data_IF_319845111945
#
_entry.id   IF_319845111945
#
_cell.length_a   1.000
_cell.length_b   1.000
_cell.length_c   1.000
_cell.angle_alpha   90.00
_cell.angle_beta   90.00
_cell.angle_gamma   90.00
#
_symmetry.space_group_name_H-M   'P 1'
#
loop_
_entity.id
_entity.type
_entity.pdbx_description
1 polymer ?
#
# COMPACT_ATOMS: atom_id res chain seq x y z
N UNK A 1 16.70 21.64 -36.74
CA UNK A 1 16.35 20.86 -35.46
C UNK A 1 17.15 20.29 -34.47
N UNK A 2 17.79 20.85 -33.70
CA UNK A 2 19.16 19.75 -32.83
C UNK A 2 18.22 18.21 -32.35
N UNK A 3 18.74 17.50 -33.22
CA UNK A 3 18.81 16.06 -32.78
C UNK A 3 18.57 15.75 -31.36
N UNK A 4 16.90 15.36 -30.64
CA UNK A 4 17.28 14.95 -29.01
C UNK A 4 18.62 13.58 -29.11
N UNK A 5 19.31 13.92 -27.57
CA UNK A 5 19.47 12.85 -27.72
C UNK A 5 18.74 11.23 -27.55
N UNK A 6 19.42 9.93 -27.68
CA UNK A 6 18.65 9.25 -27.88
C UNK A 6 18.34 8.14 -26.29
N UNK A 7 17.09 8.17 -26.36
CA UNK A 7 16.52 8.15 -24.77
C UNK A 7 15.46 7.18 -24.47
N UNK A 8 15.18 6.45 -23.66
CA UNK A 8 14.53 4.94 -23.55
C UNK A 8 13.38 5.27 -23.63
N UNK A 9 12.58 4.43 -24.22
CA UNK A 9 10.79 4.25 -24.07
C UNK A 9 10.47 4.81 -23.11
N UNK A 10 10.62 4.65 -21.90
CA UNK A 10 10.02 4.98 -20.51
C UNK A 10 10.59 5.94 -20.23
N UNK A 11 11.58 6.43 -20.25
CA UNK A 11 12.18 8.40 -20.55
C UNK A 11 11.33 9.21 -21.10
N UNK A 12 11.06 8.85 -22.73
CA UNK A 12 10.12 9.53 -23.60
C UNK A 12 8.98 10.05 -23.31
N UNK A 13 8.20 8.46 -22.00
CA UNK A 13 6.74 8.94 -21.59
C UNK A 13 6.80 9.74 -20.66
N UNK A 14 7.63 9.54 -19.50
CA UNK A 14 7.69 10.23 -18.50
C UNK A 14 7.98 11.54 -18.67
N UNK A 15 9.22 12.12 -19.74
CA UNK A 15 8.98 13.50 -19.99
C UNK A 15 7.85 13.70 -20.95
N UNK A 16 7.08 12.66 -21.69
CA UNK A 16 5.57 13.47 -21.91
C UNK A 16 4.63 14.00 -20.93
N UNK A 17 4.78 12.86 -20.00
CA UNK A 17 4.03 13.17 -18.80
C UNK A 17 3.99 14.84 -17.70
N UNK A 18 5.46 14.77 -17.88
CA UNK A 18 5.66 16.11 -16.72
C UNK A 18 5.38 17.24 -17.87
N UNK A 19 5.57 17.61 -19.11
CA UNK A 19 5.23 18.50 -19.86
C UNK A 19 3.79 18.40 -20.12
N UNK A 20 3.14 17.35 -20.47
CA UNK A 20 1.25 17.64 -20.35
C UNK A 20 1.40 18.32 -18.77
N UNK A 21 1.97 18.07 -17.90
CA UNK A 21 1.13 18.25 -16.15
C UNK A 21 1.41 19.98 -16.26
N UNK A 22 3.11 20.20 -16.74
CA UNK A 22 2.85 21.61 -16.73
C UNK A 22 2.32 22.20 -17.95
N UNK A 23 1.59 21.75 -19.07
CA UNK A 23 0.94 22.86 -19.97
C UNK A 23 -0.17 22.74 -19.29
N UNK A 24 -0.81 21.49 -18.40
CA UNK A 24 -1.94 21.79 -18.06
C UNK A 24 -2.43 22.88 -16.99
N UNK A 25 -1.16 22.75 -16.35
CA UNK A 25 -1.11 24.14 -15.10
C UNK A 25 -0.79 25.57 -15.93
N UNK A 26 -0.60 25.39 -16.66
CA UNK A 26 -0.21 26.98 -17.86
C UNK A 26 -1.87 27.09 -18.03
N UNK A 27 -3.13 25.96 -18.53
CA UNK A 27 -4.02 26.36 -18.51
C UNK A 27 -4.66 26.80 -17.17
N UNK A 28 -4.29 25.58 -16.41
CA UNK A 28 -5.02 26.26 -14.94
C UNK A 28 -4.16 25.27 -13.72
N UNK A 29 -3.47 25.93 -12.60
CA UNK A 29 -4.39 27.57 -12.37
C UNK A 29 -3.57 28.44 -12.81
N UNK A 30 -2.78 28.61 -13.81
CA UNK A 30 -2.27 29.61 -14.05
C UNK A 30 -2.66 30.67 -14.98
N UNK A 31 -3.82 29.82 -15.73
CA UNK A 31 -4.17 30.97 -17.49
C UNK A 31 -3.61 31.30 -18.14
N UNK A 32 -2.25 31.22 -18.15
CA UNK A 32 -1.19 31.72 -18.87
C UNK A 32 -1.32 31.26 -20.75
N UNK A 33 -2.13 29.99 -20.65
CA UNK A 33 -2.60 29.57 -22.23
C UNK A 33 -4.11 28.89 -21.81
N UNK A 34 -4.73 29.16 -23.25
CA UNK A 34 -6.19 28.84 -23.03
C UNK A 34 -6.64 27.19 -23.56
N UNK A 35 -5.40 26.65 -24.55
CA UNK A 35 -5.54 24.78 -23.94
C UNK A 35 -4.07 24.57 -23.99
N UNK A 36 -3.98 23.09 -23.56
CA UNK A 36 -2.91 22.24 -23.53
C UNK A 36 -2.52 21.78 -25.12
N UNK A 37 -1.31 21.61 -25.17
CA UNK A 37 -0.78 21.59 -26.78
C UNK A 37 -0.63 20.21 -26.84
N UNK A 38 -0.59 19.16 -25.90
CA UNK A 38 -0.43 18.04 -25.60
C UNK A 38 -1.72 17.19 -25.01
N UNK A 39 -2.52 16.78 -26.61
CA UNK A 39 -3.68 16.29 -25.79
C UNK A 39 -4.06 15.36 -24.74
N UNK A 40 -5.00 14.97 -24.03
CA UNK A 40 -5.01 13.87 -22.95
C UNK A 40 -5.23 12.78 -23.37
N UNK A 41 -3.98 11.85 -22.94
CA UNK A 41 -3.89 10.41 -23.40
C UNK A 41 -2.42 10.93 -25.02
N UNK A 42 -2.18 11.62 -25.23
CA UNK A 42 -0.82 11.77 -25.85
C UNK A 42 0.29 11.37 -25.60
N UNK A 43 0.44 10.12 -25.02
CA UNK A 43 1.67 10.02 -24.60
C UNK A 43 2.78 8.64 -25.42
N UNK A 44 4.37 8.47 -25.52
CA UNK A 44 4.32 7.79 -26.28
C UNK A 44 4.26 6.29 -25.55
N UNK A 45 4.37 5.31 -26.37
CA UNK A 45 4.13 3.63 -26.07
C UNK A 45 4.97 3.41 -25.24
N UNK A 46 4.60 2.56 -24.42
CA UNK A 46 5.72 1.67 -23.94
C UNK A 46 6.16 0.90 -24.35
N UNK A 47 7.54 0.11 -24.28
CA UNK A 47 8.31 -1.46 -24.92
C UNK A 47 7.12 -2.38 -23.87
N UNK A 48 7.30 -3.62 -24.39
CA UNK A 48 6.76 -4.62 -23.89
C UNK A 48 7.21 -4.65 -22.44
N UNK A 49 6.55 -5.38 -21.70
CA UNK A 49 6.81 -5.31 -19.96
C UNK A 49 8.19 -6.47 -19.60
N UNK A 50 8.80 -5.94 -18.90
CA UNK A 50 10.02 -7.21 -18.76
C UNK A 50 9.43 -7.66 -17.73
N UNK A 51 9.98 -9.28 -17.76
CA UNK A 51 9.38 -10.28 -16.61
C UNK A 51 10.12 -10.12 -15.23
N UNK A 52 9.12 -9.97 -14.07
CA UNK A 52 9.38 -9.59 -12.83
C UNK A 52 10.30 -10.67 -12.17
N UNK A 53 11.46 -10.70 -11.69
CA UNK A 53 11.97 -11.62 -10.91
C UNK A 53 11.63 -12.19 -9.77
N UNK A 54 11.33 -13.26 -9.61
CA UNK A 54 11.06 -13.73 -7.87
C UNK A 54 12.31 -14.73 -7.64
N UNK A 55 11.79 -14.38 -6.54
CA UNK A 55 13.80 -15.34 -5.64
C UNK A 55 12.64 -16.40 -4.69
N UNK A 56 13.44 -17.58 -5.24
CA UNK A 56 13.45 -18.99 -4.65
C UNK A 56 13.49 -19.06 -3.36
N UNK A 57 12.96 -19.82 -2.46
CA UNK A 57 13.40 -20.15 -1.20
C UNK A 57 14.64 -20.47 -0.60
N UNK A 58 15.13 -20.73 -1.28
CA UNK A 58 16.23 -21.59 -1.46
C UNK A 58 16.90 -20.32 -1.54
N UNK A 59 17.10 -19.55 -2.53
CA UNK A 59 17.70 -17.83 -3.20
C UNK A 59 17.59 -17.15 -1.23
N UNK A 60 16.22 -17.03 -1.12
CA UNK A 60 16.23 -16.24 -0.03
C UNK A 60 16.59 -16.73 1.42
N UNK A 61 17.01 -17.74 1.71
CA UNK A 61 17.68 -18.50 2.82
C UNK A 61 19.36 -18.45 2.45
N UNK A 62 19.93 -18.45 1.12
CA UNK A 62 21.37 -18.35 0.95
C UNK A 62 21.27 -16.55 1.19
N UNK A 63 19.96 -15.93 0.59
CA UNK A 63 20.78 -14.13 0.72
C UNK A 63 20.93 -14.15 2.36
N UNK A 64 19.78 -14.36 3.06
CA UNK A 64 19.88 -14.50 4.65
C UNK A 64 21.26 -14.80 5.15
N UNK A 65 21.97 -15.92 5.01
CA UNK A 65 22.88 -16.53 5.08
C UNK A 65 24.13 -15.97 4.48
N UNK A 66 24.02 -15.17 3.81
CA UNK A 66 25.67 -14.77 3.21
C UNK A 66 25.87 -13.71 3.66
N UNK A 67 27.14 -13.62 4.91
CA UNK A 67 27.80 -12.78 5.21
C UNK A 67 28.58 -11.42 5.13
N UNK A 68 28.58 -11.70 3.79
CA UNK A 68 29.72 -10.50 2.75
C UNK A 68 28.36 -9.38 2.99
N UNK A 69 27.15 -9.95 2.76
CA UNK A 69 25.81 -8.36 2.78
C UNK A 69 26.08 -8.00 4.29
N UNK A 70 26.44 -7.06 4.46
CA UNK A 70 25.80 -5.90 5.63
C UNK A 70 23.86 -6.79 6.57
N UNK A 71 24.24 -6.73 7.42
CA UNK A 71 23.20 -7.57 7.83
C UNK A 71 21.83 -6.92 8.09
N UNK A 72 21.53 -5.33 7.99
CA UNK A 72 20.69 -4.96 7.77
C UNK A 72 19.88 -4.85 6.26
N UNK A 73 20.86 -4.89 5.13
CA UNK A 73 20.44 -5.45 3.58
C UNK A 73 19.69 -6.81 3.43
N UNK A 74 20.76 -7.68 4.27
CA UNK A 74 19.46 -9.02 4.60
C UNK A 74 18.33 -9.03 5.21
N UNK A 75 18.20 -8.15 6.75
CA UNK A 75 16.93 -7.62 7.40
C UNK A 75 15.82 -7.46 6.22
N UNK A 76 16.41 -6.36 5.27
CA UNK A 76 15.92 -5.13 4.41
C UNK A 76 14.83 -5.87 3.47
N UNK A 77 16.05 -6.95 2.75
CA UNK A 77 15.26 -7.81 1.91
C UNK A 77 14.35 -8.94 2.09
N UNK A 78 14.79 -9.65 3.66
CA UNK A 78 14.01 -10.82 4.56
C UNK A 78 12.63 -9.99 4.43
N UNK A 79 12.83 -8.97 5.07
CA UNK A 79 11.29 -8.16 5.73
C UNK A 79 10.51 -7.73 4.22
N UNK A 80 11.12 -7.40 3.10
CA UNK A 80 10.43 -7.12 1.89
C UNK A 80 9.82 -7.86 1.44
N UNK A 81 10.10 -9.12 1.39
CA UNK A 81 9.78 -10.48 1.07
C UNK A 81 8.52 -11.08 1.72
N UNK A 82 8.42 -10.76 3.04
CA UNK A 82 7.76 -11.56 4.18
C UNK A 82 6.36 -10.94 4.37
N UNK A 83 6.82 -9.60 4.20
CA UNK A 83 5.65 -8.66 4.80
C UNK A 83 5.21 -7.88 3.50
N UNK A 84 5.62 -7.82 2.72
CA UNK A 84 5.51 -6.85 0.94
C UNK A 84 5.31 -5.55 1.06
N UNK A 85 5.76 -4.81 2.26
CA UNK A 85 5.98 -3.17 1.94
C UNK A 85 6.74 -2.86 1.13
N UNK A 86 5.94 -1.30 0.10
CA UNK A 86 7.20 -0.45 -0.65
C UNK A 86 8.54 -0.76 -0.17
N UNK A 87 9.87 -0.14 -1.17
CA UNK A 87 11.39 -0.29 -0.47
C UNK A 87 11.02 1.34 0.07
N UNK A 88 9.99 2.23 -0.55
CA UNK A 88 10.08 3.48 0.17
C UNK A 88 9.32 3.18 1.62
N UNK A 89 8.45 2.67 1.90
CA UNK A 89 7.30 2.43 3.20
C UNK A 89 8.36 1.86 3.91
N UNK A 90 9.37 0.82 3.94
CA UNK A 90 10.30 -0.03 4.86
C UNK A 90 11.54 1.18 5.05
N UNK A 91 12.17 2.03 4.22
CA UNK A 91 13.47 2.59 4.24
C UNK A 91 12.92 3.79 5.13
N UNK A 92 11.76 4.30 5.59
CA UNK A 92 10.76 4.73 6.36
C UNK A 92 10.53 4.83 7.93
N UNK A 93 10.70 3.18 7.72
CA UNK A 93 9.80 2.31 9.15
C UNK A 93 10.99 3.12 10.33
N UNK A 94 10.30 3.71 11.55
CA UNK A 94 10.83 4.12 12.70
C UNK A 94 10.39 2.69 13.49
N UNK A 95 11.26 2.81 14.61
CA UNK A 95 11.26 1.61 15.67
C UNK A 95 9.79 1.72 16.36
N UNK A 96 8.92 3.24 16.34
CA UNK A 96 7.74 2.99 17.16
C UNK A 96 6.38 2.91 16.18
N UNK A 97 7.13 2.48 14.92
CA UNK A 97 6.19 1.61 14.08
C UNK A 97 5.46 0.40 14.28
N UNK A 98 6.64 -0.20 15.34
CA UNK A 98 6.79 -1.92 15.33
C UNK A 98 6.04 -2.23 16.42
N UNK A 99 4.93 -2.88 16.56
CA UNK A 99 4.03 -3.11 17.62
C UNK A 99 5.07 -4.28 18.11
N UNK A 100 5.79 -5.55 18.43
CA UNK A 100 6.67 -6.57 18.87
C UNK A 100 5.92 -7.34 19.57
N UNK A 101 5.13 -6.76 20.57
CA UNK A 101 4.18 -7.86 21.67
C UNK A 101 3.04 -8.48 20.63
N UNK A 102 2.39 -7.44 19.29
CA UNK A 102 1.53 -8.00 18.33
C UNK A 102 1.84 -8.41 17.31
N UNK A 103 3.03 -8.02 17.63
CA UNK A 103 3.60 -8.67 15.81
C UNK A 103 3.14 -7.79 14.57
N UNK A 104 2.80 -6.15 14.90
CA UNK A 104 1.96 -5.75 13.96
C UNK A 104 2.82 -4.25 13.44
N UNK A 105 3.01 -3.77 12.41
CA UNK A 105 3.32 -2.84 11.66
C UNK A 105 2.67 -1.37 11.37
N UNK A 106 3.17 -0.32 11.84
CA UNK A 106 2.58 0.89 11.68
C UNK A 106 2.94 1.43 9.75
N UNK A 107 2.41 1.18 8.45
CA UNK A 107 2.96 1.68 7.58
C UNK A 107 1.57 3.18 7.28
N UNK A 108 1.86 4.33 7.60
CA UNK A 108 1.14 5.17 7.29
C UNK A 108 1.40 5.86 5.67
N UNK A 109 2.47 6.24 5.14
CA UNK A 109 1.98 6.91 4.44
C UNK A 109 2.79 6.29 2.67
N UNK A 110 1.48 5.80 1.82
CA UNK A 110 1.43 4.86 0.88
C UNK A 110 1.21 5.91 -0.60
N UNK A 111 1.58 4.85 -1.76
CA UNK A 111 1.03 5.51 -3.25
C UNK A 111 -0.49 6.51 -3.13
N UNK A 112 -1.18 5.71 -2.36
CA UNK A 112 -3.04 5.70 -2.74
C UNK A 112 -2.82 6.87 -1.77
N UNK A 113 -2.30 7.17 -0.47
CA UNK A 113 -2.90 7.88 0.70
C UNK A 113 -3.94 7.18 1.46
N UNK A 114 -4.14 5.71 1.42
CA UNK A 114 -5.09 5.13 1.82
C UNK A 114 -4.27 4.83 3.27
N UNK A 115 -4.30 4.85 4.48
CA UNK A 115 -4.00 4.37 5.84
C UNK A 115 -4.31 3.00 6.05
N UNK A 116 -2.88 2.19 6.00
CA UNK A 116 -3.24 1.01 6.52
C UNK A 116 -2.74 0.14 7.63
N UNK A 117 -2.70 1.38 8.79
CA UNK A 117 -2.45 0.70 9.56
C UNK A 117 -2.92 1.50 11.14
N UNK A 118 -3.48 1.05 11.84
CA UNK A 118 -4.13 1.49 13.13
C UNK A 118 -4.10 2.92 13.73
N UNK A 119 -5.29 3.63 14.45
CA UNK A 119 -5.27 4.55 15.12
C UNK A 119 -4.78 4.44 16.43
N UNK A 120 -4.08 5.09 16.73
CA UNK A 120 -3.17 5.06 18.38
C UNK A 120 -4.20 5.88 19.52
N UNK A 121 -5.33 6.40 18.87
CA UNK A 121 -6.71 6.54 19.80
C UNK A 121 -8.05 5.99 19.28
N UNK A 122 -8.27 4.92 20.07
CA UNK A 122 -10.02 4.53 19.97
C UNK A 122 -10.71 5.65 20.20
N UNK A 123 -11.69 6.29 18.89
CA UNK A 123 -12.57 6.70 19.05
C UNK A 123 -14.31 6.19 19.54
N UNK A 124 -14.93 6.49 19.93
CA UNK A 124 -16.30 5.90 20.38
C UNK A 124 -16.98 5.44 18.85
N UNK A 125 -16.50 6.39 17.56
CA UNK A 125 -16.74 5.72 16.59
C UNK A 125 -16.03 4.56 16.17
N UNK A 126 -15.21 4.52 16.48
CA UNK A 126 -13.69 3.11 16.10
C UNK A 126 -14.17 1.82 16.55
N UNK A 127 -15.04 1.70 17.60
CA UNK A 127 -15.10 0.91 18.00
C UNK A 127 -16.07 -0.03 17.47
N UNK A 128 -17.05 0.35 16.60
CA UNK A 128 -18.21 -0.23 15.74
C UNK A 128 -16.98 -0.61 14.74
N UNK A 129 -16.17 -0.14 14.42
CA UNK A 129 -14.95 -1.02 12.95
C UNK A 129 -14.60 -2.57 14.12
N UNK A 130 -13.81 -2.04 15.15
CA UNK A 130 -13.61 -3.22 16.25
C UNK A 130 -14.48 -4.31 16.36
N UNK A 131 -16.24 -4.07 16.61
CA UNK A 131 -17.33 -4.94 16.76
C UNK A 131 -17.14 -5.68 14.68
N UNK A 132 -17.15 -5.52 14.09
CA UNK A 132 -17.07 -5.83 12.89
C UNK A 132 -15.88 -6.66 12.43
N UNK A 133 -15.05 -6.07 13.00
CA UNK A 133 -13.60 -6.81 13.27
C UNK A 133 -13.40 -8.31 13.73
N UNK A 134 -13.94 -8.25 14.94
CA UNK A 134 -13.77 -9.26 15.72
C UNK A 134 -14.91 -10.58 15.01
N UNK A 135 -16.09 -9.95 14.97
CA UNK A 135 -17.15 -10.73 14.07
C UNK A 135 -16.45 -11.10 13.14
N UNK A 136 -15.81 -10.99 11.94
CA UNK A 136 -15.30 -11.30 10.87
C UNK A 136 -14.38 -12.19 11.10
N UNK A 137 -13.54 -11.88 12.02
CA UNK A 137 -12.09 -13.02 12.56
C UNK A 137 -12.79 -14.34 13.22
N UNK A 138 -13.83 -14.02 13.99
CA UNK A 138 -14.44 -15.00 14.76
C UNK A 138 -15.38 -16.09 14.17
N UNK A 139 -14.97 -15.78 12.49
CA UNK A 139 -16.26 -16.75 11.25
C UNK A 139 -17.60 -16.22 11.27
N UNK A 140 -17.90 -15.13 11.85
CA UNK A 140 -19.32 -14.77 11.37
C UNK A 140 -19.43 -14.19 9.79
N UNK A 141 -20.45 -14.24 9.11
CA UNK A 141 -20.86 -14.18 7.91
C UNK A 141 -21.07 -12.44 7.70
N UNK A 142 -20.60 -12.22 6.68
CA UNK A 142 -21.07 -10.93 6.31
C UNK A 142 -22.16 -10.35 6.41
N UNK A 143 -23.49 -11.23 6.11
CA UNK A 143 -24.77 -11.08 6.22
C UNK A 143 -25.62 -10.59 7.79
N UNK A 144 -24.32 -11.62 8.57
CA UNK A 144 -24.36 -11.86 9.98
C UNK A 144 -24.29 -10.18 10.36
N UNK A 145 -23.18 -9.84 10.18
CA UNK A 145 -22.76 -8.56 10.19
C UNK A 145 -23.50 -7.47 10.07
N UNK A 146 -24.18 -7.21 8.89
CA UNK A 146 -25.06 -6.29 8.12
C UNK A 146 -26.11 -6.05 8.68
N UNK A 147 -26.54 -7.03 8.99
CA UNK A 147 -28.08 -7.22 10.02
C UNK A 147 -27.71 -6.49 11.54
N UNK A 148 -26.69 -6.52 12.15
CA UNK A 148 -26.49 -5.99 12.86
C UNK A 148 -25.88 -4.63 13.38
N UNK A 149 -25.66 -4.22 12.06
CA UNK A 149 -25.01 -2.68 12.09
C UNK A 149 -25.66 -2.44 11.15
N UNK A 150 -26.52 -2.38 10.52
CA UNK A 150 -27.49 -1.71 9.38
C UNK A 150 -27.29 -1.31 8.05
N UNK A 151 -25.84 -2.24 7.50
CA UNK A 151 -25.31 -1.79 6.08
C UNK A 151 -26.33 -2.55 5.24
N UNK A 152 -26.42 -1.47 4.53
CA UNK A 152 -27.11 -1.54 3.11
C UNK A 152 -26.47 -2.59 1.89
N UNK A 153 -24.65 -1.77 2.31
CA UNK A 153 -23.57 -2.26 0.94
C UNK A 153 -22.82 -3.11 2.00
N UNK A 154 -21.38 -4.03 1.50
CA UNK A 154 -20.33 -4.63 1.49
C UNK A 154 -19.46 -3.38 1.34
N UNK A 155 -19.70 -2.07 0.67
CA UNK A 155 -18.30 -1.55 0.83
C UNK A 155 -17.40 -0.93 2.48
N UNK A 156 -18.59 -0.31 3.24
CA UNK A 156 -18.13 -0.37 4.73
C UNK A 156 -17.65 -1.35 5.24
N UNK A 157 -18.30 -2.87 5.34
CA UNK A 157 -17.50 -4.38 5.85
C UNK A 157 -16.34 -4.32 5.20
N UNK A 158 -16.27 -4.43 4.18
CA UNK A 158 -14.59 -4.18 2.99
C UNK A 158 -13.62 -3.38 3.60
N UNK A 159 -14.05 -2.55 4.09
CA UNK A 159 -12.68 -1.33 5.10
C UNK A 159 -11.87 -2.14 5.99
N UNK A 160 -13.04 -2.86 6.79
CA UNK A 160 -12.38 -3.89 7.75
C UNK A 160 -11.76 -5.26 7.33
N UNK A 161 -12.12 -5.90 6.26
CA UNK A 161 -11.74 -7.41 5.84
C UNK A 161 -10.45 -7.70 5.96
N UNK A 162 -9.81 -6.54 5.68
CA UNK A 162 -8.12 -6.71 5.92
C UNK A 162 -7.59 -6.81 7.59
N UNK A 163 -8.14 -6.13 8.62
CA UNK A 163 -8.05 -6.53 9.76
C UNK A 163 -8.67 -7.54 10.55
N UNK A 164 -9.66 -7.72 9.90
CA UNK A 164 -10.31 -9.01 10.19
C UNK A 164 -9.54 -10.56 9.86
N UNK A 165 -8.52 -10.51 8.70
CA UNK A 165 -8.01 -11.35 8.24
C UNK A 165 -6.75 -11.12 9.73
N UNK A 166 -6.23 -10.50 9.74
CA UNK A 166 -4.70 -9.79 10.49
C UNK A 166 -5.18 -10.65 11.63
N UNK A 167 -6.55 -10.32 12.44
CA UNK A 167 -7.25 -10.31 13.47
C UNK A 167 -7.04 -11.90 13.80
N UNK A 168 -7.45 -12.64 12.83
CA UNK A 168 -7.92 -14.32 12.69
C UNK A 168 -6.46 -15.06 12.91
N UNK A 169 -5.36 -14.53 11.74
CA UNK A 169 -3.91 -15.19 11.64
C UNK A 169 -3.30 -14.52 13.10
N UNK A 170 -3.50 -13.92 14.17
CA UNK A 170 -3.32 -14.02 14.48
C UNK A 170 -4.16 -14.73 16.04
N UNK A 171 -4.41 -15.38 15.55
CA UNK A 171 -5.60 -15.78 16.87
C UNK A 171 -6.45 -15.54 18.04
N UNK A 172 -6.72 -14.16 17.84
CA UNK A 172 -6.88 -12.89 18.80
C UNK A 172 -8.60 -13.83 19.71
N UNK A 173 -8.92 -13.99 19.08
CA UNK A 173 -10.22 -14.67 19.76
C UNK A 173 -11.57 -13.71 20.03
N UNK A 174 -11.91 -13.75 20.82
CA UNK A 174 -13.73 -12.73 21.43
C UNK A 174 -12.77 -11.62 22.61
N UNK A 175 -13.86 -10.48 22.06
CA UNK A 175 -13.19 -9.52 23.50
C UNK A 175 -14.03 -10.40 24.79
N UNK A 176 -13.68 -9.67 25.94
CA UNK A 176 -13.58 -10.42 27.10
C UNK A 176 -15.36 -9.74 27.47
N UNK A 177 -16.11 -11.16 27.80
CA UNK A 177 -17.10 -10.64 28.40
C UNK A 177 -17.35 -9.47 29.98
N UNK A 178 -18.91 -8.88 29.49
CA UNK A 178 -18.99 -7.51 30.74
C UNK A 178 -19.28 -8.11 32.12
N UNK A 179 -19.53 -9.32 31.83
CA UNK A 179 -19.99 -10.39 33.47
C UNK A 179 -19.11 -10.88 33.80
#
# INVERSE_FOLDING_TARGET
>A
MRALPPMSPALRRHIAQLLHRLMAMAVFPCRLVAMNALPRGFLPKLGPAKAKACLYPDGDARLLAYSAIPLWWRVLWGFLNREGPRISEAARLQVQDVDLDRGALRLEKNKTNDPRARVLQVRAHDTRSTFITVALANGRSETWVADRTGHRSSVMIQRTRRAARTFAELGLGELASLA
#
